data_IF_903940090492
#
_entry.id   IF_903940090492
#
_cell.length_a   1.000
_cell.length_b   1.000
_cell.length_c   1.000
_cell.angle_alpha   90.00
_cell.angle_beta   90.00
_cell.angle_gamma   90.00
#
_symmetry.space_group_name_H-M   'P 1'
#
loop_
_entity.id
_entity.type
_entity.pdbx_description
1 polymer ?
#
# COMPACT_ATOMS: atom_id res chain seq x y z
N UNK A 1 1.32 -0.85 42.49
CA UNK A 1 1.30 -0.66 40.55
C UNK A 1 0.23 -2.07 40.22
N UNK A 2 -0.87 -1.92 40.78
CA UNK A 2 -1.46 -3.39 39.87
C UNK A 2 -3.34 -2.71 39.00
N UNK A 3 -3.21 -1.62 39.02
CA UNK A 3 -4.10 -1.12 38.05
C UNK A 3 -4.30 -0.48 36.85
N UNK A 4 -2.84 -0.51 36.80
CA UNK A 4 -2.49 -0.35 35.56
C UNK A 4 -2.53 -1.39 34.36
N UNK A 5 -2.23 -2.41 34.65
CA UNK A 5 -2.31 -3.58 33.73
C UNK A 5 -3.75 -4.27 32.99
N UNK A 6 -4.34 -3.80 33.55
CA UNK A 6 -5.93 -4.04 33.42
C UNK A 6 -6.38 -2.84 32.69
N UNK A 7 -6.41 -1.68 32.55
CA UNK A 7 -6.89 -0.73 31.40
C UNK A 7 -6.31 -0.91 30.18
N UNK A 8 -5.11 -1.78 30.60
CA UNK A 8 -4.39 -1.86 28.98
C UNK A 8 -5.20 -2.98 28.33
N UNK A 9 -5.43 -3.99 28.93
CA UNK A 9 -6.06 -5.51 28.05
C UNK A 9 -7.75 -5.05 27.70
N UNK A 10 -8.52 -3.84 28.42
CA UNK A 10 -9.85 -3.62 28.30
C UNK A 10 -9.32 -2.84 26.62
N UNK A 11 -8.40 -1.77 26.77
CA UNK A 11 -8.05 -0.92 25.38
C UNK A 11 -7.80 -1.26 24.38
N UNK A 12 -7.04 -3.24 24.45
CA UNK A 12 -6.62 -3.90 23.50
C UNK A 12 -7.52 -4.73 22.48
N UNK A 13 -8.38 -4.96 23.97
CA UNK A 13 -9.56 -5.78 23.31
C UNK A 13 -10.94 -5.56 22.65
N UNK A 14 -10.90 -4.17 22.38
CA UNK A 14 -12.47 -3.21 22.05
C UNK A 14 -11.59 -2.39 20.47
N UNK A 15 -10.08 -2.42 20.44
CA UNK A 15 -9.58 -2.12 18.81
C UNK A 15 -9.31 -3.73 18.22
N UNK A 16 -9.00 -4.58 18.72
CA UNK A 16 -9.18 -5.58 17.95
C UNK A 16 -11.13 -5.92 17.34
N UNK A 17 -11.79 -5.52 17.95
CA UNK A 17 -13.35 -5.82 17.84
C UNK A 17 -13.97 -4.79 16.54
N UNK A 18 -13.52 -3.51 17.00
CA UNK A 18 -14.12 -3.04 16.03
C UNK A 18 -13.27 -2.42 14.36
N UNK A 19 -11.88 -3.35 14.85
CA UNK A 19 -11.28 -3.96 13.18
C UNK A 19 -11.67 -5.09 12.86
N UNK A 20 -12.07 -5.76 13.55
CA UNK A 20 -12.80 -6.78 12.87
C UNK A 20 -14.14 -6.52 11.90
N UNK A 21 -15.00 -5.66 13.09
CA UNK A 21 -16.46 -5.31 12.54
C UNK A 21 -16.39 -4.38 11.08
N UNK A 22 -14.88 -3.90 11.11
CA UNK A 22 -14.62 -2.89 9.92
C UNK A 22 -14.32 -4.05 8.70
N UNK A 23 -13.73 -5.00 9.00
CA UNK A 23 -12.88 -6.05 8.00
C UNK A 23 -14.79 -6.85 7.50
N UNK A 24 -15.47 -7.21 8.48
CA UNK A 24 -16.46 -7.63 8.37
C UNK A 24 -17.40 -7.56 6.95
N UNK A 25 -17.52 -6.07 6.88
CA UNK A 25 -18.62 -5.57 6.08
C UNK A 25 -18.10 -5.18 4.73
N UNK A 26 -16.95 -6.21 4.35
CA UNK A 26 -16.26 -6.24 3.18
C UNK A 26 -17.23 -7.79 2.75
N UNK A 27 -18.10 -8.53 3.50
CA UNK A 27 -18.06 -10.06 3.01
C UNK A 27 -19.92 -9.81 2.89
N UNK A 28 -20.37 -8.61 2.59
CA UNK A 28 -21.80 -8.74 2.42
C UNK A 28 -22.51 -8.62 1.21
N UNK A 29 -22.02 -9.71 0.70
CA UNK A 29 -22.64 -10.30 -0.62
C UNK A 29 -23.99 -10.59 -0.98
N UNK A 30 -24.58 -10.74 0.45
CA UNK A 30 -25.73 -11.24 0.85
C UNK A 30 -26.84 -9.98 0.78
N UNK A 31 -28.03 -9.49 -0.45
CA UNK A 31 -28.54 -8.86 -0.64
C UNK A 31 -29.93 -8.91 0.40
N UNK A 32 -29.72 -9.36 1.32
CA UNK A 32 -30.72 -9.58 2.61
C UNK A 32 -30.27 -9.18 3.74
N UNK A 33 -29.53 -8.58 4.21
CA UNK A 33 -29.17 -8.09 5.37
C UNK A 33 -28.97 -6.26 4.70
N UNK A 34 -29.75 -5.46 5.61
CA UNK A 34 -29.66 -3.93 5.80
C UNK A 34 -28.32 -3.37 6.67
N UNK A 35 -27.69 -2.92 5.71
CA UNK A 35 -26.21 -2.59 6.30
C UNK A 35 -26.58 -0.98 7.01
N UNK A 36 -26.78 -0.43 8.29
CA UNK A 36 -27.40 0.67 8.60
C UNK A 36 -25.49 1.18 8.53
N UNK A 37 -25.43 2.44 7.84
CA UNK A 37 -24.34 2.56 7.65
C UNK A 37 -24.05 4.21 8.59
N UNK A 38 -25.08 4.55 9.45
CA UNK A 38 -24.42 4.95 10.65
C UNK A 38 -23.35 4.14 11.44
N UNK A 39 -24.41 2.89 11.67
CA UNK A 39 -22.97 2.20 12.96
C UNK A 39 -21.77 1.94 11.71
N UNK A 40 -21.97 1.84 10.50
CA UNK A 40 -20.39 1.74 9.70
C UNK A 40 -19.72 2.97 9.51
N UNK A 41 -20.10 3.95 9.60
CA UNK A 41 -19.62 5.22 9.39
C UNK A 41 -18.93 5.52 10.92
N UNK A 42 -19.65 5.15 11.99
CA UNK A 42 -18.88 5.63 13.35
C UNK A 42 -18.02 4.55 13.90
N UNK A 43 -18.08 3.30 13.56
CA UNK A 43 -17.09 2.19 13.41
C UNK A 43 -15.71 2.83 12.57
N UNK A 44 -16.03 3.18 11.60
CA UNK A 44 -14.80 3.77 10.69
C UNK A 44 -14.26 4.89 11.06
N UNK A 45 -15.28 5.88 12.00
CA UNK A 45 -14.59 7.10 12.87
C UNK A 45 -13.85 6.29 13.43
N UNK A 46 -14.11 5.99 14.51
CA UNK A 46 -13.71 5.08 15.90
C UNK A 46 -12.55 4.28 15.76
N UNK A 47 -12.72 3.71 14.57
CA UNK A 47 -11.21 2.88 14.13
C UNK A 47 -10.28 3.69 13.53
N UNK A 48 -10.66 4.79 12.76
CA UNK A 48 -9.14 5.54 12.28
C UNK A 48 -8.88 6.59 13.35
N UNK A 49 -9.49 6.82 14.65
CA UNK A 49 -9.10 7.99 15.87
C UNK A 49 -8.22 7.36 16.14
N UNK A 50 -8.18 5.54 16.19
CA UNK A 50 -7.41 4.58 17.01
C UNK A 50 -6.20 4.00 16.39
N UNK A 51 -5.66 4.18 15.05
CA UNK A 51 -5.17 4.41 14.31
C UNK A 51 -4.36 5.99 14.60
N UNK A 52 -4.77 6.98 14.36
CA UNK A 52 -4.30 7.87 14.15
C UNK A 52 -3.54 8.06 15.76
N UNK A 53 -4.13 7.43 17.24
CA UNK A 53 -3.33 7.59 18.12
C UNK A 53 -2.44 7.06 18.36
N UNK A 54 -2.47 5.40 18.09
CA UNK A 54 -1.35 4.18 17.94
C UNK A 54 0.31 5.15 17.29
N UNK A 55 -0.59 5.74 16.14
CA UNK A 55 0.50 6.66 14.78
C UNK A 55 1.45 7.01 15.81
N UNK A 56 1.11 8.05 16.74
CA UNK A 56 1.90 8.88 17.59
C UNK A 56 3.19 8.21 18.40
N UNK A 57 3.23 6.90 18.53
CA UNK A 57 4.08 6.18 19.32
C UNK A 57 4.83 4.83 18.50
N UNK A 58 4.65 4.76 17.14
CA UNK A 58 5.41 4.32 15.80
C UNK A 58 6.01 5.19 15.39
N UNK A 59 7.96 4.21 14.80
CA UNK A 59 8.28 5.00 14.00
C UNK A 59 7.72 4.03 12.86
N UNK A 60 7.20 5.00 11.77
CA UNK A 60 6.71 4.52 10.67
C UNK A 60 7.79 4.77 9.69
N UNK A 61 9.11 5.85 9.80
CA UNK A 61 9.95 5.68 8.85
C UNK A 61 10.61 5.06 8.73
N UNK A 62 11.57 3.78 9.60
CA UNK A 62 12.04 3.31 9.41
C UNK A 62 11.17 1.77 8.63
N UNK A 63 10.66 1.61 8.47
CA UNK A 63 9.30 0.41 8.18
C UNK A 63 9.38 0.34 6.46
N UNK A 64 10.01 1.39 5.66
CA UNK A 64 10.57 1.44 4.78
C UNK A 64 11.84 0.23 4.31
N UNK A 65 12.84 0.85 5.52
CA UNK A 65 14.21 0.54 4.98
C UNK A 65 13.70 -0.61 4.92
N UNK A 66 13.29 -1.91 5.86
CA UNK A 66 12.71 -3.39 6.59
C UNK A 66 12.41 -3.59 5.12
N UNK A 67 11.05 -2.94 4.24
CA UNK A 67 10.15 -3.58 3.84
C UNK A 67 11.42 -3.47 2.43
N UNK A 68 12.21 -1.97 2.30
CA UNK A 68 13.42 -2.25 0.75
C UNK A 68 14.19 -3.58 1.16
N UNK A 69 14.67 -4.08 2.49
CA UNK A 69 15.68 -5.08 2.16
C UNK A 69 15.19 -6.86 2.03
N UNK A 70 14.22 -6.88 2.51
CA UNK A 70 13.29 -7.70 2.86
C UNK A 70 12.62 -7.90 0.93
N UNK A 71 12.47 -7.14 0.18
CA UNK A 71 12.06 -6.98 -1.16
C UNK A 71 12.96 -7.84 -2.07
N UNK A 72 11.93 -9.04 -2.57
CA UNK A 72 12.39 -9.84 -3.51
C UNK A 72 12.02 -10.14 -4.87
N UNK A 73 13.04 -10.07 -6.06
CA UNK A 73 12.81 -9.90 -7.20
C UNK A 73 13.42 -11.30 -7.81
N UNK A 74 13.37 -12.31 -7.24
CA UNK A 74 13.89 -13.88 -7.88
C UNK A 74 13.17 -14.19 -9.12
N UNK A 75 11.58 -13.15 -8.96
CA UNK A 75 10.57 -13.53 -9.97
C UNK A 75 10.51 -12.37 -11.31
N UNK A 76 11.01 -11.38 -11.15
CA UNK A 76 11.24 -10.56 -12.37
C UNK A 76 13.10 -10.71 -13.06
N UNK A 77 13.19 -11.27 -13.66
CA UNK A 77 14.79 -11.54 -14.08
C UNK A 77 14.66 -10.24 -15.24
N UNK A 78 14.29 -9.62 -15.87
CA UNK A 78 14.83 -8.70 -16.87
C UNK A 78 15.48 -7.25 -15.95
N UNK A 79 15.86 -7.14 -17.05
CA UNK A 79 17.12 -5.38 -16.36
C UNK A 79 15.85 -4.42 -15.83
N UNK A 80 15.33 -3.77 -16.72
CA UNK A 80 14.33 -3.14 -16.08
C UNK A 80 12.86 -3.90 -15.14
N UNK A 81 12.33 -2.50 -14.48
CA UNK A 81 11.11 -3.15 -13.64
C UNK A 81 10.16 -2.31 -13.38
N UNK A 82 8.76 -2.24 -13.28
CA UNK A 82 7.72 -1.12 -13.85
C UNK A 82 6.81 -1.36 -12.28
N UNK A 83 7.46 0.00 -11.72
CA UNK A 83 6.38 -0.01 -10.49
C UNK A 83 5.68 0.50 -10.24
N UNK A 84 4.16 -0.33 -10.33
CA UNK A 84 3.05 0.73 -10.59
C UNK A 84 2.55 1.16 -9.36
N UNK A 85 2.37 2.30 -9.50
CA UNK A 85 2.00 3.54 -8.37
C UNK A 85 0.03 3.61 -8.46
N UNK A 86 -0.50 2.54 -8.08
CA UNK A 86 -1.78 2.95 -8.02
C UNK A 86 -2.10 4.20 -6.93
N UNK A 87 -2.45 5.59 -7.87
CA UNK A 87 -2.87 6.59 -6.66
C UNK A 87 -3.84 6.59 -6.51
N UNK A 88 -4.67 5.71 -7.10
CA UNK A 88 -6.44 6.18 -7.07
C UNK A 88 -6.44 4.21 -5.54
N UNK A 89 -7.04 4.43 -5.09
CA UNK A 89 -8.26 3.29 -4.36
C UNK A 89 -9.06 2.76 -6.19
N UNK A 90 -8.57 1.78 -6.23
CA UNK A 90 -9.44 1.04 -7.24
C UNK A 90 -10.96 0.39 -5.88
N UNK A 91 -11.59 1.32 -6.16
CA UNK A 91 -12.89 0.98 -5.91
C UNK A 91 -13.43 0.45 -7.43
N UNK A 92 -13.30 -0.63 -7.47
CA UNK A 92 -14.09 -1.92 -7.84
C UNK A 92 -15.13 -1.38 -7.46
N UNK A 93 -16.33 -1.21 -8.58
CA UNK A 93 -17.68 -0.71 -8.31
C UNK A 93 -18.58 -2.03 -7.90
N UNK A 94 -17.61 -3.14 -6.88
CA UNK A 94 -18.39 -3.43 -5.66
C UNK A 94 -19.01 -2.11 -4.82
N UNK A 95 -20.45 -1.99 -5.30
CA UNK A 95 -21.00 -1.33 -4.31
C UNK A 95 -20.36 -0.89 -2.50
N UNK A 96 -19.20 -0.63 -2.48
CA UNK A 96 -19.53 -0.23 -0.58
C UNK A 96 -20.98 0.75 -0.21
N UNK A 97 -21.87 -0.01 0.55
CA UNK A 97 -23.24 0.32 0.73
C UNK A 97 -22.97 1.39 1.26
N UNK A 98 -21.96 1.38 2.77
CA UNK A 98 -21.88 2.51 3.06
C UNK A 98 -19.86 3.12 2.92
N UNK A 99 -19.79 3.85 1.90
CA UNK A 99 -18.89 4.46 1.09
C UNK A 99 -18.08 5.32 2.47
N UNK A 100 -16.86 5.56 3.14
CA UNK A 100 -16.33 6.76 3.94
C UNK A 100 -15.27 7.14 3.08
N UNK A 101 -15.38 8.61 3.47
CA UNK A 101 -14.16 9.47 3.29
C UNK A 101 -13.07 9.23 4.12
N UNK A 102 -13.14 8.48 5.01
CA UNK A 102 -11.76 8.21 5.95
C UNK A 102 -10.85 7.04 5.34
N UNK A 103 -10.02 7.28 5.26
CA UNK A 103 -8.52 6.67 4.66
C UNK A 103 -8.50 4.94 6.00
N UNK A 104 -9.65 3.95 5.78
CA UNK A 104 -8.91 3.62 6.64
C UNK A 104 -8.74 1.89 6.59
N UNK A 105 -7.94 1.96 5.54
CA UNK A 105 -6.92 0.54 5.16
C UNK A 105 -5.85 1.05 5.19
N UNK A 106 -5.65 2.44 5.33
CA UNK A 106 -3.67 2.95 5.09
C UNK A 106 -3.72 4.32 5.82
N UNK A 107 -4.12 4.47 7.03
CA UNK A 107 -4.03 5.63 7.60
C UNK A 107 -2.73 6.42 7.68
N UNK A 108 -2.05 5.49 8.28
CA UNK A 108 -0.95 5.80 9.09
C UNK A 108 0.55 5.41 8.40
N UNK A 109 0.45 4.97 7.46
CA UNK A 109 1.51 3.84 6.36
C UNK A 109 1.26 3.61 5.07
N UNK A 110 0.99 4.46 4.17
CA UNK A 110 0.82 4.12 3.02
C UNK A 110 1.79 4.18 1.77
N UNK A 111 1.45 4.52 0.50
CA UNK A 111 2.58 4.49 -0.67
C UNK A 111 3.09 6.33 -0.36
N UNK A 112 2.76 7.04 -0.27
CA UNK A 112 3.31 8.15 0.02
C UNK A 112 4.49 7.97 0.97
N UNK A 113 4.08 7.17 2.40
CA UNK A 113 4.81 6.61 3.23
C UNK A 113 6.27 6.46 2.30
N UNK A 114 5.94 5.20 1.82
CA UNK A 114 7.22 4.31 1.21
C UNK A 114 7.84 5.03 0.11
N UNK A 115 7.32 5.92 -1.04
CA UNK A 115 7.49 6.39 -1.94
C UNK A 115 8.35 7.80 -1.48
N UNK A 116 9.63 7.77 -0.86
CA UNK A 116 10.43 8.99 -0.74
C UNK A 116 11.79 9.15 -1.84
N UNK A 117 12.18 10.40 -2.06
CA UNK A 117 13.79 10.16 -2.69
C UNK A 117 14.03 9.45 -2.00
N UNK A 118 14.51 9.22 -0.64
CA UNK A 118 15.60 8.15 0.01
C UNK A 118 15.52 6.68 -0.38
N UNK A 119 13.83 6.30 0.04
CA UNK A 119 13.55 5.25 -0.48
C UNK A 119 14.11 4.57 -1.93
N UNK A 120 13.10 5.52 -2.53
CA UNK A 120 13.67 5.13 -4.03
C UNK A 120 15.21 4.84 -4.14
N UNK A 121 16.07 5.87 -3.64
CA UNK A 121 17.47 5.42 -3.83
C UNK A 121 18.28 4.31 -3.20
N UNK A 122 17.37 4.11 -2.08
CA UNK A 122 17.64 2.54 -1.41
C UNK A 122 17.15 1.28 -2.17
N UNK A 123 15.96 1.62 -3.06
CA UNK A 123 15.02 0.65 -3.58
C UNK A 123 16.57 0.08 -4.82
N UNK A 124 16.95 1.41 -6.05
CA UNK A 124 17.27 1.89 -6.57
C UNK A 124 19.15 0.49 -6.30
N UNK A 125 19.21 0.88 -5.29
CA UNK A 125 20.54 -0.01 -4.69
C UNK A 125 20.27 -1.33 -4.38
N UNK A 126 19.26 -1.43 -3.98
CA UNK A 126 18.79 -2.98 -3.37
C UNK A 126 19.17 -4.06 -4.92
N UNK A 127 17.81 -3.28 -5.38
CA UNK A 127 17.04 -4.55 -6.98
C UNK A 127 18.70 -3.96 -7.88
N UNK A 128 19.80 -3.17 -7.94
CA UNK A 128 20.19 -3.21 -8.88
C UNK A 128 19.48 -3.48 -10.47
N UNK A 129 18.59 -2.65 -10.80
CA UNK A 129 17.79 -2.67 -11.74
C UNK A 129 17.24 -1.19 -12.43
N UNK A 130 17.38 -0.91 -13.75
CA UNK A 130 15.90 0.35 -14.04
C UNK A 130 14.60 0.07 -13.27
N UNK A 131 14.62 1.14 -12.65
CA UNK A 131 13.19 1.19 -12.01
C UNK A 131 12.36 2.36 -12.71
N UNK A 132 11.32 1.90 -13.03
CA UNK A 132 10.32 2.40 -13.80
C UNK A 132 8.71 3.30 -13.19
N UNK A 133 8.93 4.31 -13.18
CA UNK A 133 7.81 4.32 -12.02
C UNK A 133 5.99 4.67 -12.73
N UNK A 134 5.26 3.98 -12.54
CA UNK A 134 4.28 4.40 -13.61
C UNK A 134 3.13 4.34 -12.94
N UNK A 135 2.50 5.74 -13.17
CA UNK A 135 1.42 6.71 -12.07
C UNK A 135 0.34 6.31 -12.95
N UNK A 136 0.05 5.84 -14.16
CA UNK A 136 -1.18 5.40 -14.85
C UNK A 136 -1.78 4.03 -13.79
N UNK A 137 -3.43 4.43 -13.92
CA UNK A 137 -4.49 4.05 -13.49
C UNK A 137 -4.48 2.73 -14.44
N UNK A 138 -4.29 1.52 -14.14
CA UNK A 138 -5.16 0.55 -15.24
C UNK A 138 -6.10 1.18 -16.45
N UNK A 139 -5.89 1.03 -17.44
CA UNK A 139 -7.12 1.46 -18.95
C UNK A 139 -7.84 1.02 -18.38
N UNK A 140 -9.10 1.31 -17.73
CA UNK A 140 -10.58 0.43 -18.04
C UNK A 140 -10.54 0.25 -19.42
N UNK A 141 -11.22 -0.58 -20.49
CA UNK A 141 -11.64 -0.92 -21.33
C UNK A 141 -12.70 0.15 -21.71
N UNK A 142 -13.08 1.67 -20.81
CA UNK A 142 -13.92 2.97 -21.45
C UNK A 142 -12.88 4.09 -21.57
N UNK A 143 -11.61 3.99 -21.73
CA UNK A 143 -10.48 4.88 -21.68
C UNK A 143 -10.88 5.89 -20.64
N UNK A 144 -11.51 5.56 -19.21
CA UNK A 144 -11.91 6.87 -18.30
C UNK A 144 -10.40 7.06 -17.68
N UNK A 145 -9.73 8.04 -17.78
CA UNK A 145 -8.17 8.53 -17.08
C UNK A 145 -8.96 9.04 -15.74
N UNK A 146 -8.85 8.37 -14.67
CA UNK A 146 -8.61 8.91 -12.96
C UNK A 146 -7.53 9.86 -12.49
N UNK A 147 -7.26 11.46 -12.28
CA UNK A 147 -6.75 12.21 -12.05
C UNK A 147 -6.00 11.68 -10.70
N UNK A 148 -4.76 12.19 -11.11
CA UNK A 148 -3.82 11.69 -10.53
C UNK A 148 -4.25 12.24 -8.74
N UNK A 149 -3.95 11.88 -7.72
CA UNK A 149 -4.87 12.42 -6.26
C UNK A 149 -3.79 13.44 -6.06
N UNK A 150 -4.22 14.90 -5.99
CA UNK A 150 -3.46 16.04 -5.26
C UNK A 150 -2.60 16.21 -4.29
N UNK A 151 -2.55 15.14 -3.49
CA UNK A 151 -1.69 15.00 -2.35
C UNK A 151 -0.25 14.33 -2.91
N UNK A 152 -0.47 13.23 -3.80
CA UNK A 152 0.81 12.31 -4.92
C UNK A 152 1.39 13.61 -5.70
N UNK A 153 0.94 14.45 -6.51
CA UNK A 153 1.14 15.84 -7.08
C UNK A 153 2.21 16.44 -6.11
N UNK A 154 2.07 16.71 -5.11
CA UNK A 154 2.46 17.72 -4.07
C UNK A 154 3.26 17.01 -3.04
N UNK A 155 3.36 15.73 -3.66
CA UNK A 155 4.59 14.95 -2.64
C UNK A 155 5.50 15.02 -3.07
N UNK A 156 6.84 15.16 -2.34
CA UNK A 156 8.17 15.72 -3.02
C UNK A 156 8.73 14.65 -3.66
N UNK A 157 8.21 12.61 -3.85
CA UNK A 157 8.69 11.62 -4.48
C UNK A 157 8.24 12.11 -5.79
N UNK A 158 6.99 13.05 -5.99
CA UNK A 158 6.64 12.79 -7.67
C UNK A 158 7.75 14.02 -8.17
N UNK A 159 8.40 15.15 -7.64
CA UNK A 159 9.18 16.17 -8.03
C UNK A 159 10.00 15.38 -8.50
N UNK A 160 11.18 14.75 -7.42
CA UNK A 160 11.68 13.72 -7.68
C UNK A 160 11.79 12.68 -8.64
N UNK A 161 10.81 11.77 -8.97
CA UNK A 161 10.76 11.12 -9.98
C UNK A 161 10.43 12.55 -11.38
N UNK A 162 9.60 13.32 -11.45
CA UNK A 162 10.06 14.68 -12.77
C UNK A 162 11.29 15.20 -12.65
N UNK A 163 12.04 14.91 -11.38
CA UNK A 163 13.59 16.08 -12.40
C UNK A 163 14.41 14.33 -12.75
N UNK A 164 14.53 13.57 -12.32
CA UNK A 164 15.14 11.91 -12.31
C UNK A 164 15.10 11.94 -13.90
N UNK A 165 13.81 12.20 -14.47
CA UNK A 165 13.82 12.47 -16.12
C UNK A 165 14.51 13.09 -16.81
N UNK A 166 15.05 14.24 -16.72
CA UNK A 166 15.85 14.65 -16.90
C UNK A 166 17.24 14.73 -17.23
N UNK A 167 17.88 13.92 -15.79
CA UNK A 167 19.18 13.89 -15.90
C UNK A 167 19.76 11.92 -15.83
N UNK A 168 19.26 11.40 -15.99
CA UNK A 168 19.36 9.53 -15.90
C UNK A 168 18.95 8.59 -16.97
N UNK A 169 19.55 8.36 -18.25
CA UNK A 169 18.53 7.74 -19.09
C UNK A 169 18.12 6.28 -18.63
N UNK A 170 18.63 5.98 -17.78
CA UNK A 170 18.21 4.52 -16.98
C UNK A 170 17.02 4.23 -16.19
N UNK A 171 16.17 5.46 -15.95
CA UNK A 171 15.33 5.90 -15.21
C UNK A 171 14.00 6.57 -16.08
N UNK A 172 13.50 5.63 -17.11
CA UNK A 172 12.68 6.25 -17.66
C UNK A 172 10.88 5.91 -17.31
N UNK A 173 10.13 7.13 -17.22
CA UNK A 173 9.09 7.61 -16.89
C UNK A 173 8.19 7.26 -18.29
N UNK A 174 6.80 6.86 -18.67
CA UNK A 174 6.26 7.18 -19.29
C UNK A 174 4.33 7.46 -19.26
N UNK A 175 4.08 8.69 -18.88
CA UNK A 175 2.74 8.79 -18.69
C UNK A 175 1.82 9.00 -20.58
N UNK A 176 2.51 9.30 -21.49
CA UNK A 176 2.25 10.34 -22.43
C UNK A 176 3.21 9.92 -23.70
N UNK A 177 4.63 9.79 -23.88
CA UNK A 177 5.37 8.98 -24.95
C UNK A 177 6.61 8.84 -25.16
N UNK A 178 6.74 7.77 -25.35
CA UNK A 178 7.97 7.07 -26.60
C UNK A 178 9.87 7.41 -26.20
N UNK A 179 10.00 6.58 -24.96
CA UNK A 179 11.58 6.45 -24.98
C UNK A 179 11.86 5.24 -23.96
N UNK A 180 11.42 3.61 -25.07
CA UNK A 180 11.89 2.63 -24.76
C UNK A 180 11.37 2.20 -26.26
N UNK A 181 12.75 1.69 -26.83
CA UNK A 181 11.86 0.73 -27.96
C UNK A 181 11.21 -0.24 -27.20
N UNK A 182 9.51 -0.47 -27.22
CA UNK A 182 8.43 -0.61 -27.07
C UNK A 182 8.59 -1.98 -26.94
N UNK A 183 9.14 -2.76 -27.46
CA UNK A 183 9.87 -4.09 -27.62
C UNK A 183 10.65 -4.00 -26.01
N UNK A 184 11.48 -3.40 -25.49
CA UNK A 184 12.03 -3.76 -24.38
C UNK A 184 11.64 -3.55 -23.07
N UNK A 185 10.36 -3.09 -23.02
CA UNK A 185 9.52 -2.68 -22.40
C UNK A 185 8.10 -3.28 -21.79
N UNK A 186 8.13 -3.71 -23.19
CA UNK A 186 6.78 -4.96 -23.32
C UNK A 186 6.96 -6.34 -22.68
N UNK A 187 8.03 -6.71 -22.20
CA UNK A 187 8.42 -8.00 -21.82
C UNK A 187 8.93 -7.74 -20.54
N UNK A 188 9.25 -6.13 -20.03
CA UNK A 188 9.50 -6.13 -18.65
C UNK A 188 8.44 -6.61 -17.36
N UNK A 189 8.74 -7.45 -16.45
CA UNK A 189 7.83 -7.91 -15.23
C UNK A 189 7.80 -6.03 -14.53
N UNK A 190 6.22 -6.26 -13.99
CA UNK A 190 5.97 -5.19 -13.39
C UNK A 190 5.49 -5.43 -11.64
N UNK A 191 5.78 -4.11 -10.57
CA UNK A 191 5.06 -4.95 -9.60
C UNK A 191 4.28 -3.59 -8.87
N UNK A 192 3.35 -4.02 -8.29
CA UNK A 192 2.36 -3.13 -7.10
C UNK A 192 2.56 -3.59 -5.94
N UNK A 193 2.53 -2.75 -5.35
CA UNK A 193 2.87 -2.33 -3.75
C UNK A 193 1.38 -2.11 -3.42
N UNK A 194 1.12 -2.75 -2.85
CA UNK A 194 -0.40 -2.05 -1.16
C UNK A 194 -0.01 -2.41 0.09
N UNK A 195 -1.02 -1.44 0.66
CA UNK A 195 -0.47 -1.14 2.33
C UNK A 195 -1.37 -1.51 2.78
N UNK A 196 -1.53 -2.18 4.04
CA UNK A 196 -2.88 -2.15 5.08
C UNK A 196 -1.93 -2.19 6.24
N UNK A 197 -2.99 -0.95 6.71
CA UNK A 197 -2.39 -0.80 8.37
C UNK A 197 -3.22 -1.68 9.66
N UNK A 198 -3.08 -2.49 10.39
CA UNK A 198 -3.41 -3.06 11.32
C UNK A 198 -3.29 -1.89 12.96
N UNK A 199 -4.33 -2.63 13.82
CA UNK A 199 -3.88 -1.47 15.26
C UNK A 199 -2.86 -3.28 15.67
N UNK A 200 -2.32 -2.33 17.04
CA UNK A 200 -1.00 -3.06 17.78
C UNK A 200 0.61 -3.06 16.55
N UNK A 201 0.36 -1.70 15.68
CA UNK A 201 1.56 -1.75 14.92
C UNK A 201 2.04 -2.62 13.94
N UNK A 202 1.01 -3.11 13.30
CA UNK A 202 1.11 -4.12 11.98
C UNK A 202 1.00 -3.91 10.96
N UNK A 203 1.69 -3.97 10.17
CA UNK A 203 1.71 -3.00 8.44
C UNK A 203 1.70 -4.28 7.64
N UNK A 204 1.08 -4.76 6.42
CA UNK A 204 0.74 -5.69 5.89
C UNK A 204 1.58 -4.71 4.02
N UNK A 205 2.57 -5.49 3.75
CA UNK A 205 2.79 -5.36 1.79
C UNK A 205 2.33 -6.27 1.49
N UNK A 206 1.13 -6.30 0.64
CA UNK A 206 0.85 -6.85 -0.94
C UNK A 206 1.69 -6.63 -1.95
N UNK A 207 2.33 -7.69 -2.55
CA UNK A 207 3.48 -7.33 -3.45
C UNK A 207 2.51 -8.25 -5.05
N UNK A 208 1.86 -7.59 -5.59
CA UNK A 208 1.45 -7.46 -6.82
C UNK A 208 2.80 -8.07 -7.82
N UNK A 209 2.87 -9.11 -8.34
CA UNK A 209 4.14 -9.30 -9.25
C UNK A 209 3.55 -10.02 -10.82
N UNK A 210 3.49 -8.74 -11.79
CA UNK A 210 3.36 -9.47 -13.10
C UNK A 210 4.88 -9.70 -13.60
N UNK A 211 4.66 -10.82 -14.42
CA UNK A 211 5.85 -11.50 -15.42
C UNK A 211 5.11 -11.63 -16.95
N UNK A 212 5.64 -11.19 -17.71
CA UNK A 212 5.69 -11.36 -18.98
C UNK A 212 5.52 -12.87 -19.14
N UNK A 213 4.58 -13.19 -19.73
CA UNK A 213 4.32 -14.94 -20.04
C UNK A 213 4.90 -15.84 -18.89
N UNK A 214 4.24 -15.25 -17.72
CA UNK A 214 4.36 -16.79 -16.34
C UNK A 214 3.25 -16.24 -15.24
N UNK A 215 2.86 -17.58 -14.60
CA UNK A 215 2.21 -16.66 -13.62
C UNK A 215 2.43 -16.03 -12.34
N UNK A 216 1.56 -14.72 -12.31
CA UNK A 216 2.08 -13.36 -11.81
C UNK A 216 1.92 -14.17 -9.83
N UNK A 217 2.80 -14.18 -9.31
CA UNK A 217 2.66 -14.07 -7.46
C UNK A 217 2.04 -12.93 -7.01
N UNK A 218 1.16 -13.21 -6.15
CA UNK A 218 1.14 -12.39 -5.07
C UNK A 218 1.34 -12.81 -3.90
N UNK A 219 2.49 -12.14 -3.27
CA UNK A 219 3.20 -12.12 -2.06
C UNK A 219 2.34 -11.54 -0.83
N UNK A 220 2.30 -11.40 -0.26
CA UNK A 220 2.02 -11.05 1.54
C UNK A 220 3.13 -10.98 2.53
N UNK A 221 3.81 -9.40 2.77
CA UNK A 221 4.49 -9.97 4.24
C UNK A 221 3.60 -9.26 4.87
N UNK A 222 3.75 -9.47 6.58
CA UNK A 222 3.15 -8.80 8.19
C UNK A 222 4.93 -8.27 8.76
N UNK A 223 4.53 -7.00 8.77
CA UNK A 223 5.55 -6.09 9.52
C UNK A 223 4.86 -5.86 11.10
N UNK A 224 5.59 -6.08 12.38
CA UNK A 224 5.25 -5.85 13.48
C UNK A 224 5.82 -4.63 14.10
N UNK A 225 5.62 -3.56 14.74
CA UNK A 225 6.15 -2.79 15.62
C UNK A 225 6.49 -3.29 16.91
N UNK A 226 7.58 -4.01 17.50
CA UNK A 226 7.54 -4.06 18.61
C UNK A 226 9.45 -4.43 19.13
N UNK A 227 9.77 -3.70 20.60
CA UNK A 227 10.69 -3.20 20.76
C UNK A 227 11.09 -2.09 20.22
N UNK A 228 10.89 -0.76 20.07
CA UNK A 228 10.62 0.01 18.88
C UNK A 228 11.76 -0.13 17.52
N UNK A 229 11.24 -1.42 17.03
CA UNK A 229 11.67 -1.75 15.86
C UNK A 229 10.66 -2.70 15.02
N UNK A 230 10.69 -2.56 13.61
CA UNK A 230 9.84 -3.36 12.74
C UNK A 230 10.70 -4.50 12.38
N UNK A 231 9.71 -5.94 12.56
CA UNK A 231 10.48 -7.31 12.30
C UNK A 231 8.86 -7.45 11.01
N UNK A 232 9.91 -8.76 10.15
CA UNK A 232 8.73 -9.68 9.40
C UNK A 232 8.10 -10.48 10.55
N UNK A 233 6.99 -11.32 10.28
CA UNK A 233 6.20 -12.16 11.38
C UNK A 233 5.18 -12.73 9.83
N UNK A 234 4.93 -13.85 10.37
CA UNK A 234 4.23 -15.01 9.87
C UNK A 234 2.81 -13.99 9.32
N UNK A 235 2.86 -13.91 8.12
CA UNK A 235 1.35 -13.20 7.64
C UNK A 235 0.27 -14.45 7.70
N UNK A 236 -1.28 -13.81 8.28
CA UNK A 236 -1.97 -14.74 8.46
C UNK A 236 -3.36 -14.24 7.93
N UNK A 237 -4.24 -15.89 7.50
CA UNK A 237 -5.60 -15.06 6.83
C UNK A 237 -6.27 -13.76 6.96
N UNK A 238 -6.37 -14.04 8.73
CA UNK A 238 -6.93 -12.55 9.15
C UNK A 238 -6.46 -11.37 8.79
N UNK A 239 -5.40 -11.16 8.16
CA UNK A 239 -4.43 -9.74 7.91
C UNK A 239 -5.02 -9.47 6.54
N UNK A 240 -4.69 -10.55 5.85
CA UNK A 240 -4.91 -10.64 4.36
C UNK A 240 -6.08 -9.49 3.74
N UNK A 241 -5.63 -8.62 2.64
CA UNK A 241 -6.64 -7.73 1.56
C UNK A 241 -7.89 -7.88 1.71
#
# INVERSE_FOLDING_TARGET
MKNSFFLLFLVLNFSVQAQKISDSTRYFRNDYDEVDCNIVWKNNQKLFKLFKKEAKKIDYKSLSKVIIKDFDIKNIPDKNIIFKLYTTETVYATFTICGSNLNIKNPNYNYLDFYTPENIKLLQKKLKKNLYFDFSDSKFENNEYRPIKKETINHPFYQYLKNMRSADKTVCYDPDTVVSKPITLNEAGWIQLNFRNHLGGIVIVKYDYFIYNKFSPVVFKTYKYQDRKWVEIPTKDEHLF
#
